data_IF_009906129514
#
_entry.id   IF_009906129514
#
_cell.length_a   1.000
_cell.length_b   1.000
_cell.length_c   1.000
_cell.angle_alpha   90.00
_cell.angle_beta   90.00
_cell.angle_gamma   90.00
#
_symmetry.space_group_name_H-M   'P 1'
#
loop_
_entity.id
_entity.type
_entity.pdbx_description
1 polymer ?
#
# COMPACT_ATOMS: atom_id res chain seq x y z
N UNK A 1 -15.68 20.08 -25.08
CA UNK A 1 -14.91 19.16 -24.15
C UNK A 1 -13.51 18.53 -24.46
N UNK A 2 -12.82 18.29 -25.06
CA UNK A 2 -11.98 17.21 -25.73
C UNK A 2 -11.66 16.55 -24.09
N UNK A 3 -11.21 15.21 -24.20
CA UNK A 3 -10.41 14.68 -23.35
C UNK A 3 -9.28 13.85 -24.26
N UNK A 4 -7.71 13.72 -23.32
CA UNK A 4 -6.68 13.36 -23.92
C UNK A 4 -6.73 11.72 -23.02
N UNK A 5 -6.52 10.75 -23.72
CA UNK A 5 -6.36 9.51 -23.16
C UNK A 5 -4.73 9.96 -22.50
N UNK A 6 -4.74 9.14 -21.22
CA UNK A 6 -3.69 9.19 -20.29
C UNK A 6 -2.04 8.34 -20.52
N UNK A 7 -2.74 7.22 -21.45
CA UNK A 7 -1.72 6.38 -21.60
C UNK A 7 -1.55 6.34 -23.56
N UNK A 8 -2.28 6.65 -24.60
CA UNK A 8 -1.65 6.68 -26.02
C UNK A 8 -1.36 8.38 -26.28
N UNK A 9 -1.88 9.43 -25.34
CA UNK A 9 -1.76 10.57 -25.82
C UNK A 9 -2.80 10.63 -26.63
N UNK A 10 -4.13 10.51 -27.31
CA UNK A 10 -4.83 10.47 -28.20
C UNK A 10 -5.97 11.65 -27.49
N UNK A 11 -6.46 11.72 -28.80
CA UNK A 11 -7.30 13.20 -28.29
C UNK A 11 -8.43 12.88 -28.47
N UNK A 12 -9.67 12.98 -27.91
CA UNK A 12 -11.01 12.54 -28.26
C UNK A 12 -11.98 13.92 -27.80
N UNK A 13 -12.96 13.65 -29.24
CA UNK A 13 -13.90 15.49 -28.85
C UNK A 13 -15.27 14.84 -27.60
N UNK A 14 -15.22 13.66 -28.05
CA UNK A 14 -16.17 12.52 -27.46
C UNK A 14 -15.86 12.97 -26.01
N UNK A 15 -16.83 13.70 -25.09
CA UNK A 15 -16.50 13.74 -23.65
C UNK A 15 -17.56 12.75 -23.10
N UNK A 16 -18.45 12.24 -23.84
CA UNK A 16 -19.13 11.16 -22.96
C UNK A 16 -18.28 9.41 -22.93
N UNK A 17 -17.02 9.39 -23.89
CA UNK A 17 -16.07 8.37 -23.93
C UNK A 17 -15.30 8.00 -22.84
N UNK A 18 -16.10 6.73 -22.09
CA UNK A 18 -14.96 6.14 -21.20
C UNK A 18 -13.86 5.45 -21.21
N UNK A 19 -13.95 5.23 -22.43
CA UNK A 19 -12.81 4.59 -23.44
C UNK A 19 -12.43 5.26 -24.09
N UNK A 20 -10.65 5.11 -24.52
CA UNK A 20 -9.88 5.66 -25.60
C UNK A 20 -10.46 5.01 -27.03
N UNK A 21 -11.07 5.60 -28.29
CA UNK A 21 -11.31 4.31 -29.42
C UNK A 21 -9.71 4.14 -30.13
N UNK A 22 -8.76 4.37 -29.64
CA UNK A 22 -7.49 3.59 -30.20
C UNK A 22 -7.19 2.71 -29.54
N UNK A 23 -6.83 2.71 -28.36
CA UNK A 23 -6.28 1.87 -27.02
C UNK A 23 -7.09 1.52 -26.22
N UNK A 24 -8.50 1.23 -26.26
CA UNK A 24 -9.21 0.72 -25.59
C UNK A 24 -9.06 1.15 -24.35
N UNK A 25 -8.07 1.79 -23.86
CA UNK A 25 -7.68 2.18 -22.30
C UNK A 25 -8.68 2.95 -21.99
N UNK A 26 -9.01 3.39 -20.40
CA UNK A 26 -10.32 3.91 -19.87
C UNK A 26 -9.35 5.78 -20.22
N UNK A 27 -10.29 6.91 -20.41
CA UNK A 27 -10.20 7.73 -19.98
C UNK A 27 -9.78 8.58 -18.95
N UNK A 28 -10.55 7.95 -17.93
CA UNK A 28 -10.45 8.78 -16.52
C UNK A 28 -8.67 8.06 -16.24
N UNK A 29 -8.66 8.89 -15.47
CA UNK A 29 -7.10 8.75 -14.49
C UNK A 29 -7.30 7.96 -13.40
N UNK A 30 -6.87 6.91 -13.51
CA UNK A 30 -7.04 5.52 -12.34
C UNK A 30 -5.78 6.44 -11.05
N UNK A 31 -6.45 6.15 -10.45
CA UNK A 31 -5.59 6.91 -8.80
C UNK A 31 -6.02 5.36 -7.63
N UNK A 32 -4.30 4.99 -7.00
CA UNK A 32 -4.95 4.40 -6.12
C UNK A 32 -5.90 4.93 -4.66
N UNK A 33 -6.83 4.36 -4.76
CA UNK A 33 -7.54 4.93 -3.66
C UNK A 33 -6.93 5.14 -2.14
N UNK A 34 -6.58 3.76 -1.53
CA UNK A 34 -6.20 3.11 -0.48
C UNK A 34 -5.26 1.84 -0.47
N UNK A 35 -4.34 1.77 0.43
CA UNK A 35 -3.44 0.95 0.74
C UNK A 35 -4.15 0.13 1.27
N UNK A 36 -4.41 -1.18 1.09
CA UNK A 36 -5.02 -2.30 2.03
C UNK A 36 -4.32 -3.73 2.39
N UNK A 37 -3.92 -3.58 3.90
CA UNK A 37 -3.39 -5.01 4.11
C UNK A 37 -4.28 -6.00 4.97
N UNK A 38 -4.09 -6.98 4.12
CA UNK A 38 -5.26 -7.89 4.61
C UNK A 38 -4.67 -9.26 5.63
N UNK A 39 -4.21 -9.01 6.60
CA UNK A 39 -3.35 -9.66 7.73
C UNK A 39 -3.95 -11.62 7.81
N UNK A 40 -3.61 -12.43 7.98
CA UNK A 40 -3.62 -13.89 7.80
C UNK A 40 -4.78 -13.97 9.04
N UNK A 41 -4.50 -13.65 10.14
CA UNK A 41 -5.06 -13.59 11.46
C UNK A 41 -6.62 -12.89 10.85
N UNK A 42 -7.37 -12.55 9.81
CA UNK A 42 -8.32 -12.15 9.31
C UNK A 42 -8.41 -10.13 9.94
N UNK A 43 -7.26 -9.58 9.98
CA UNK A 43 -7.78 -8.01 10.39
C UNK A 43 -7.03 -7.48 9.42
N UNK A 44 -7.78 -6.05 8.91
CA UNK A 44 -7.65 -5.84 7.68
C UNK A 44 -7.28 -4.16 8.02
N UNK A 45 -5.95 -3.51 7.67
CA UNK A 45 -5.61 -2.40 7.70
C UNK A 45 -5.63 -1.45 6.73
N UNK A 46 -6.02 -0.52 6.51
CA UNK A 46 -6.45 0.75 5.54
C UNK A 46 -5.70 1.86 5.77
N UNK A 47 -4.86 2.29 4.37
CA UNK A 47 -4.26 3.77 4.45
C UNK A 47 -4.73 4.50 3.66
N UNK A 48 -5.29 5.73 3.91
CA UNK A 48 -5.87 6.35 2.58
C UNK A 48 -4.66 7.36 1.88
N UNK A 49 -4.79 7.90 1.20
CA UNK A 49 -4.11 8.56 0.37
C UNK A 49 -2.95 9.62 0.96
N UNK A 50 -2.02 9.68 0.95
CA UNK A 50 -1.12 10.67 1.96
C UNK A 50 -1.27 10.18 3.35
N UNK A 51 -1.49 9.48 4.09
CA UNK A 51 -1.83 8.84 5.05
C UNK A 51 -0.05 7.74 5.32
N UNK A 52 -0.26 6.99 6.67
CA UNK A 52 0.77 6.60 7.09
C UNK A 52 0.44 5.68 8.51
N UNK A 53 0.50 4.50 8.82
CA UNK A 53 0.15 3.66 9.99
C UNK A 53 1.19 3.28 10.16
N UNK A 54 1.37 3.18 11.40
CA UNK A 54 2.48 3.13 12.39
C UNK A 54 2.28 1.01 12.76
N UNK A 55 3.01 0.33 12.52
CA UNK A 55 2.90 -1.75 12.94
C UNK A 55 3.64 -1.87 13.93
N UNK A 56 3.66 -2.06 15.18
CA UNK A 56 4.36 -2.52 16.43
C UNK A 56 3.36 -2.56 17.71
N UNK A 57 4.09 -3.19 18.60
CA UNK A 57 3.24 -3.57 20.14
C UNK A 57 3.29 -2.50 20.77
N UNK A 58 4.09 -1.47 20.67
CA UNK A 58 4.31 -0.22 21.30
C UNK A 58 3.12 0.87 21.53
N UNK A 59 2.51 0.97 22.57
CA UNK A 59 0.78 1.66 22.72
C UNK A 59 0.75 3.33 22.19
N UNK A 60 1.75 3.48 22.64
CA UNK A 60 2.00 5.04 22.31
C UNK A 60 2.97 5.14 21.26
N UNK A 61 3.29 4.43 20.09
CA UNK A 61 3.72 4.67 19.11
C UNK A 61 2.97 3.55 18.19
N UNK A 62 1.86 2.75 18.10
CA UNK A 62 0.97 2.29 16.90
C UNK A 62 0.04 2.20 17.49
N UNK A 63 -1.00 2.70 16.90
CA UNK A 63 -2.50 1.91 17.25
C UNK A 63 -2.83 1.07 17.54
N UNK A 64 -2.80 0.49 16.33
CA UNK A 64 -3.01 -1.50 16.43
C UNK A 64 -1.90 -2.41 17.34
N UNK A 65 -1.17 -1.53 18.36
CA UNK A 65 -0.70 -2.32 19.41
C UNK A 65 -1.32 -3.35 20.27
N UNK A 66 -2.23 -2.93 20.77
CA UNK A 66 -3.23 -3.90 21.40
C UNK A 66 -3.54 -5.60 20.68
N UNK A 67 -3.58 -5.49 19.39
CA UNK A 67 -3.87 -6.55 18.61
C UNK A 67 -2.20 -7.18 18.37
N UNK A 68 -1.47 -6.40 17.84
CA UNK A 68 0.23 -6.78 17.88
C UNK A 68 0.90 -7.28 18.79
N UNK A 69 -0.11 -7.03 20.03
CA UNK A 69 0.72 -7.54 21.40
C UNK A 69 0.27 -9.11 21.59
N UNK A 70 -0.64 -9.57 20.24
CA UNK A 70 -0.35 -11.21 20.47
C UNK A 70 0.45 -11.52 19.96
N UNK A 71 1.19 -10.58 19.45
CA UNK A 71 2.73 -11.62 17.91
C UNK A 71 3.70 -11.27 18.94
N UNK A 72 4.47 -11.75 19.87
CA UNK A 72 5.59 -12.20 20.03
C UNK A 72 7.07 -11.59 19.69
N UNK A 73 7.00 -12.17 18.31
CA UNK A 73 7.86 -11.82 16.94
C UNK A 73 7.96 -10.54 16.39
N UNK A 74 6.24 -9.73 16.66
CA UNK A 74 6.67 -8.28 16.06
C UNK A 74 7.40 -7.83 16.77
N UNK A 75 7.95 -6.20 16.52
CA UNK A 75 8.94 -5.52 17.37
C UNK A 75 7.60 -4.20 18.22
N UNK A 76 8.05 -3.93 19.09
CA UNK A 76 8.04 -2.75 19.69
C UNK A 76 7.20 -1.76 18.64
N UNK A 77 8.48 -1.09 17.90
CA UNK A 77 8.62 -0.19 16.58
C UNK A 77 8.42 -1.61 15.57
N UNK A 78 7.59 -1.38 14.55
CA UNK A 78 8.15 -3.20 13.92
C UNK A 78 8.39 -2.22 12.27
N UNK A 79 7.11 -1.79 11.92
CA UNK A 79 7.51 -0.65 10.49
C UNK A 79 6.05 0.20 9.82
N UNK A 80 6.55 1.40 8.86
CA UNK A 80 5.97 1.96 9.09
C UNK A 80 5.18 1.97 7.77
N UNK A 81 3.89 1.57 7.35
CA UNK A 81 3.16 1.89 6.13
C UNK A 81 2.78 2.84 5.98
N UNK A 82 2.72 3.08 4.21
CA UNK A 82 1.89 4.60 3.66
C UNK A 82 1.24 4.56 2.30
N UNK A 83 1.13 5.57 2.10
CA UNK A 83 0.04 5.43 0.47
C UNK A 83 0.65 6.80 0.47
N UNK A 84 1.60 7.18 -0.41
CA UNK A 84 1.98 8.42 -0.76
C UNK A 84 0.56 9.00 -1.85
N UNK A 85 0.92 10.37 -1.96
CA UNK A 85 -0.63 11.09 -2.42
C UNK A 85 -0.68 11.34 -4.09
N UNK A 86 0.96 10.58 -4.58
CA UNK A 86 0.46 10.09 -5.98
C UNK A 86 0.58 8.45 -6.16
N UNK A 87 -0.22 7.73 -4.86
CA UNK A 87 -0.95 6.25 -5.56
C UNK A 87 0.49 5.31 -5.09
N UNK A 88 2.06 5.94 -4.97
CA UNK A 88 2.61 5.18 -4.59
C UNK A 88 2.43 4.09 -3.10
N UNK A 89 2.21 3.17 -2.94
CA UNK A 89 1.99 2.51 -1.80
C UNK A 89 3.73 2.07 -1.37
N UNK A 90 4.09 2.29 -0.24
CA UNK A 90 5.30 2.14 0.93
C UNK A 90 5.32 1.64 2.32
N UNK A 91 6.42 0.69 2.46
CA UNK A 91 6.92 0.39 3.81
C UNK A 91 8.15 0.54 4.30
N UNK A 92 8.59 1.11 5.03
CA UNK A 92 10.07 1.23 5.80
C UNK A 92 9.90 0.52 7.40
N UNK A 93 10.86 -0.27 7.30
CA UNK A 93 11.42 -1.22 8.55
C UNK A 93 11.76 -0.65 9.50
N UNK A 94 11.35 -0.28 10.75
CA UNK A 94 12.13 0.12 11.86
C UNK A 94 13.59 0.24 12.36
N UNK A 95 14.22 0.85 12.08
CA UNK A 95 15.76 0.65 12.56
C UNK A 95 16.18 -0.53 14.04
N UNK A 96 15.46 -0.38 15.09
CA UNK A 96 14.86 -1.13 16.51
C UNK A 96 14.33 -2.45 16.35
N UNK A 97 13.96 -3.01 14.80
CA UNK A 97 13.15 -4.34 14.97
C UNK A 97 14.56 -5.37 14.44
N UNK A 98 13.64 -6.15 15.68
CA UNK A 98 14.85 -7.37 15.79
C UNK A 98 14.55 -8.72 14.70
N UNK A 99 13.37 -8.33 14.25
CA UNK A 99 12.71 -9.53 13.34
C UNK A 99 12.98 -9.17 11.95
N UNK A 100 12.94 -9.17 10.69
CA UNK A 100 13.42 -8.81 9.50
C UNK A 100 11.91 -8.74 8.73
N UNK A 101 11.84 -7.71 7.84
CA UNK A 101 10.31 -7.22 7.67
C UNK A 101 10.46 -7.60 6.20
N UNK A 102 10.11 -8.00 5.17
CA UNK A 102 10.56 -8.82 4.06
C UNK A 102 8.75 -8.32 2.73
N UNK A 103 8.92 -8.09 1.90
CA UNK A 103 8.35 -7.83 0.67
C UNK A 103 8.27 -8.84 -0.46
N UNK A 104 7.35 -9.70 -0.62
CA UNK A 104 7.50 -10.95 -1.76
C UNK A 104 9.14 -12.02 -1.51
N UNK A 105 9.22 -11.82 -0.17
CA UNK A 105 10.26 -12.59 -0.15
C UNK A 105 11.74 -11.97 0.40
N UNK A 106 11.56 -10.46 -0.01
CA UNK A 106 12.55 -9.81 -0.56
C UNK A 106 12.91 -9.12 1.18
N UNK A 107 13.91 -9.74 1.57
CA UNK A 107 14.52 -8.75 2.49
C UNK A 107 14.48 -7.15 2.42
N UNK A 108 13.49 -6.30 3.43
CA UNK A 108 13.54 -4.65 3.36
C UNK A 108 14.39 -4.29 4.09
N UNK A 109 15.00 -3.34 3.59
CA UNK A 109 16.30 -2.81 4.36
C UNK A 109 15.76 -1.59 5.19
N UNK A 110 16.38 -1.56 6.69
CA UNK A 110 15.89 -0.98 7.71
C UNK A 110 16.21 0.95 7.66
N UNK A 111 15.44 1.39 7.85
CA UNK A 111 15.39 3.08 7.66
C UNK A 111 14.96 3.20 6.09
N UNK A 112 14.70 2.61 5.34
CA UNK A 112 14.87 2.73 3.74
C UNK A 112 13.25 1.96 3.57
N UNK A 113 12.75 3.55 2.49
CA UNK A 113 11.17 2.59 2.07
C UNK A 113 11.48 1.70 0.63
N UNK A 114 10.67 0.93 0.81
CA UNK A 114 10.58 0.09 -0.40
C UNK A 114 9.07 0.25 -0.68
N UNK A 115 9.15 0.20 -2.08
CA UNK A 115 7.88 0.36 -2.35
C UNK A 115 6.70 -1.19 -2.68
N UNK A 116 5.78 -0.97 -2.27
CA UNK A 116 4.86 -1.88 -2.34
C UNK A 116 3.89 -1.91 -3.77
N UNK A 117 3.97 -3.37 -4.31
CA UNK A 117 3.01 -3.36 -5.34
C UNK A 117 1.34 -3.91 -4.71
N UNK A 118 0.78 -4.27 -5.90
CA UNK A 118 -0.88 -4.73 -5.86
C UNK A 118 -0.54 -6.26 -5.97
N UNK A 119 -0.92 -7.13 -5.05
CA UNK A 119 -1.17 -8.17 -4.59
C UNK A 119 0.27 -8.85 -3.88
N UNK A 120 0.97 -7.90 -3.75
CA UNK A 120 2.58 -8.21 -2.91
C UNK A 120 2.28 -8.62 -1.40
N UNK A 121 3.23 -9.81 -1.03
CA UNK A 121 3.19 -9.86 0.22
C UNK A 121 3.82 -9.65 1.25
N UNK A 122 3.37 -8.68 2.32
CA UNK A 122 4.00 -7.95 2.92
C UNK A 122 4.38 -9.26 4.57
N UNK A 123 5.25 -9.54 4.81
CA UNK A 123 5.97 -10.00 5.71
C UNK A 123 6.47 -9.03 6.93
N UNK A 124 5.55 -9.19 7.98
CA UNK A 124 6.68 -8.17 8.97
C UNK A 124 7.22 -9.18 9.77
N UNK A 125 6.95 -10.37 10.27
CA UNK A 125 7.76 -11.21 11.03
C UNK A 125 7.49 -13.05 10.86
N UNK A 126 8.20 -13.85 11.35
CA UNK A 126 7.94 -14.98 11.26
C UNK A 126 6.30 -15.70 11.43
N UNK A 127 5.60 -14.43 12.39
CA UNK A 127 4.61 -15.18 12.67
C UNK A 127 3.43 -14.07 12.22
N UNK A 128 3.73 -13.45 10.99
CA UNK A 128 2.74 -12.50 10.80
C UNK A 128 3.04 -11.84 9.59
N UNK A 129 1.69 -12.49 8.39
CA UNK A 129 2.07 -11.34 7.41
C UNK A 129 0.60 -10.95 6.57
N UNK A 130 0.42 -10.31 5.60
CA UNK A 130 -0.33 -9.50 5.17
C UNK A 130 -0.57 -9.53 3.42
N UNK A 131 -1.36 -9.58 2.93
CA UNK A 131 -1.32 -9.58 1.82
C UNK A 131 -1.91 -7.82 1.57
N UNK A 132 -1.32 -7.41 0.44
CA UNK A 132 -1.36 -6.23 0.18
C UNK A 132 -2.69 -6.30 -1.07
N UNK A 133 -3.49 -5.17 -0.98
CA UNK A 133 -4.06 -4.67 -1.83
C UNK A 133 -4.57 -3.04 -2.09
N UNK A 134 -3.96 -2.79 -3.64
CA UNK A 134 -4.13 -1.60 -3.85
C UNK A 134 -5.04 -1.69 -4.69
N UNK A 135 -6.84 -1.12 -4.08
CA UNK A 135 -7.86 -0.84 -4.86
C UNK A 135 -7.70 0.41 -5.48
N UNK A 136 -7.95 0.32 -7.01
CA UNK A 136 -8.12 1.26 -7.68
C UNK A 136 -9.24 2.34 -8.11
N UNK A 137 -9.43 3.54 -7.93
CA UNK A 137 -10.66 4.18 -8.32
C UNK A 137 -10.12 4.96 -9.72
N UNK A 138 -11.43 4.91 -10.41
CA UNK A 138 -11.62 5.78 -11.69
C UNK A 138 -11.86 7.21 -11.16
N UNK A 139 -10.85 8.23 -11.83
CA UNK A 139 -11.32 9.82 -11.53
C UNK A 139 -11.80 10.81 -12.86
#
# INVERSE_FOLDING_TARGET
>A
MTRKCPYCDYTTEDASAFTCPHDHSPLAEVRVAALRLSFQDGTVVEVGPGEEVRLGRDPEWSGHAGWLGAFARVSRRHATVGLRGNGTAYVVAEDDTRNDTYVDGAAVRKGLSTTLGDGCTLRLSTQLSARVSLPEEAR
#
